data_IF_139304958750
#
_entry.id   IF_139304958750
#
_cell.length_a   1.000
_cell.length_b   1.000
_cell.length_c   1.000
_cell.angle_alpha   90.00
_cell.angle_beta   90.00
_cell.angle_gamma   90.00
#
_symmetry.space_group_name_H-M   'P 1'
#
loop_
_entity.id
_entity.type
_entity.pdbx_description
1 polymer ?
#
# COMPACT_ATOMS: atom_id res chain seq x y z
N UNK A 1 17.46 -39.69 21.60
CA UNK A 1 16.07 -39.87 21.33
C UNK A 1 15.02 -38.94 19.86
N UNK A 2 14.99 -40.29 19.49
CA UNK A 2 15.04 -39.72 17.54
C UNK A 2 13.28 -39.44 17.88
N UNK A 3 12.83 -38.40 17.45
CA UNK A 3 11.22 -37.92 16.75
C UNK A 3 11.94 -37.38 15.19
N UNK A 4 11.62 -38.40 14.06
CA UNK A 4 10.05 -38.23 13.35
C UNK A 4 10.08 -37.76 12.62
N UNK A 5 10.55 -37.13 11.45
CA UNK A 5 10.65 -36.72 10.73
C UNK A 5 9.92 -37.22 9.62
N UNK A 6 8.06 -37.68 9.18
CA UNK A 6 7.22 -37.74 8.72
C UNK A 6 6.22 -37.18 8.92
N UNK A 7 5.91 -36.08 7.20
CA UNK A 7 4.89 -35.44 7.57
C UNK A 7 5.08 -34.67 6.10
N UNK A 8 5.47 -34.33 5.56
CA UNK A 8 6.00 -33.29 4.37
C UNK A 8 5.96 -34.42 3.22
N UNK A 9 6.08 -35.49 2.89
CA UNK A 9 6.63 -35.88 1.80
C UNK A 9 5.66 -36.87 1.30
N UNK A 10 4.11 -37.30 1.61
CA UNK A 10 3.47 -37.97 1.53
C UNK A 10 2.46 -37.09 0.13
N UNK A 11 2.36 -35.71 0.20
CA UNK A 11 1.65 -35.20 -0.53
C UNK A 11 1.31 -35.28 -1.87
N UNK A 12 2.99 -35.42 -2.33
CA UNK A 12 3.81 -35.36 -4.05
C UNK A 12 3.26 -36.74 -4.66
N UNK A 13 3.01 -37.86 -4.03
CA UNK A 13 2.77 -38.70 -4.77
C UNK A 13 1.72 -39.39 -5.40
N UNK A 14 0.84 -38.73 -5.37
CA UNK A 14 -0.44 -38.56 -6.15
C UNK A 14 -1.21 -38.12 -7.18
N UNK A 15 -0.51 -37.77 -8.24
CA UNK A 15 -1.22 -37.62 -9.48
C UNK A 15 -0.97 -38.36 -10.77
N UNK A 16 -2.32 -39.12 -10.73
CA UNK A 16 -2.84 -40.25 -11.50
C UNK A 16 -3.97 -39.29 -12.66
N UNK A 17 -3.22 -39.52 -13.42
CA UNK A 17 -4.08 -38.17 -14.87
C UNK A 17 -5.25 -38.99 -15.13
N UNK A 18 -6.08 -38.13 -15.08
CA UNK A 18 -7.35 -38.50 -15.74
C UNK A 18 -8.24 -37.21 -16.63
N UNK A 19 -7.78 -37.38 -17.99
CA UNK A 19 -8.46 -36.58 -19.39
C UNK A 19 -9.90 -36.94 -18.78
N UNK A 20 -11.32 -35.87 -18.40
CA UNK A 20 -12.32 -35.62 -18.08
C UNK A 20 -12.67 -34.41 -18.90
N UNK A 21 -13.47 -34.44 -19.68
CA UNK A 21 -14.62 -33.45 -20.71
C UNK A 21 -15.22 -31.89 -20.00
N UNK A 22 -14.70 -30.84 -20.30
CA UNK A 22 -15.09 -29.91 -20.25
C UNK A 22 -16.65 -29.70 -19.95
N UNK A 23 -17.01 -30.13 -18.23
CA UNK A 23 -17.84 -29.35 -18.31
C UNK A 23 -17.67 -28.51 -16.91
N UNK A 24 -18.82 -27.40 -16.67
CA UNK A 24 -18.13 -26.18 -15.07
C UNK A 24 -17.00 -26.89 -13.93
N UNK A 25 -16.40 -27.21 -14.43
CA UNK A 25 -15.58 -28.09 -13.46
C UNK A 25 -15.37 -26.97 -12.25
N UNK A 26 -15.49 -27.33 -10.96
CA UNK A 26 -15.00 -26.97 -10.40
C UNK A 26 -13.62 -26.69 -10.46
N UNK A 27 -12.89 -25.76 -10.02
CA UNK A 27 -11.54 -25.74 -10.62
C UNK A 27 -11.26 -25.51 -8.67
N UNK A 28 -9.67 -26.62 -8.58
CA UNK A 28 -8.78 -26.65 -7.50
C UNK A 28 -7.12 -26.09 -7.67
N UNK A 29 -6.90 -25.52 -6.69
CA UNK A 29 -5.64 -25.40 -6.73
C UNK A 29 -4.92 -24.61 -5.88
N UNK A 30 -4.00 -25.26 -5.52
CA UNK A 30 -2.69 -24.50 -4.63
C UNK A 30 -1.58 -23.53 -5.39
N UNK A 31 -2.01 -22.50 -4.50
CA UNK A 31 -0.87 -21.43 -5.28
C UNK A 31 0.06 -20.87 -3.97
N UNK A 32 0.93 -20.02 -4.19
CA UNK A 32 1.79 -19.49 -3.49
C UNK A 32 2.32 -18.16 -3.86
N UNK A 33 1.44 -17.23 -3.29
CA UNK A 33 1.87 -16.14 -3.86
C UNK A 33 2.50 -15.26 -2.60
N UNK A 34 3.65 -14.68 -3.51
CA UNK A 34 5.01 -13.99 -2.54
C UNK A 34 6.26 -13.14 -2.72
N UNK A 35 6.87 -12.80 -2.04
CA UNK A 35 7.60 -11.62 -2.42
C UNK A 35 9.13 -11.81 -1.41
N UNK A 36 10.62 -11.82 -1.47
CA UNK A 36 11.43 -12.16 -0.94
C UNK A 36 11.99 -10.59 -1.43
N UNK A 37 12.18 -9.67 -0.17
CA UNK A 37 12.15 -8.19 -0.64
C UNK A 37 13.79 -7.85 0.10
N UNK A 38 14.65 -7.47 -0.08
CA UNK A 38 15.48 -6.30 -0.02
C UNK A 38 15.60 -4.89 -0.36
N UNK A 39 14.65 -4.15 0.35
CA UNK A 39 14.91 -2.52 0.23
C UNK A 39 15.38 -1.93 1.33
N UNK A 40 16.13 -0.73 0.49
CA UNK A 40 17.26 -0.12 1.67
C UNK A 40 16.61 1.50 1.27
N UNK A 41 16.21 2.22 1.81
CA UNK A 41 15.92 4.07 1.45
C UNK A 41 16.95 4.88 2.43
N UNK A 42 17.61 5.03 1.82
CA UNK A 42 19.01 5.62 2.15
C UNK A 42 18.25 6.75 2.15
N UNK A 43 17.20 7.77 3.75
CA UNK A 43 17.08 8.61 3.74
C UNK A 43 17.59 9.73 4.68
N UNK A 44 18.02 10.78 4.51
CA UNK A 44 19.12 11.81 5.35
C UNK A 44 18.55 12.88 5.58
N UNK A 45 17.60 13.29 6.53
CA UNK A 45 17.00 14.61 6.90
C UNK A 45 16.00 14.94 7.86
N UNK A 46 15.56 15.68 7.64
CA UNK A 46 14.47 16.30 8.56
C UNK A 46 13.06 15.90 8.29
N UNK A 47 13.12 15.44 6.97
CA UNK A 47 11.41 14.75 7.02
C UNK A 47 11.09 13.23 7.17
N UNK A 48 12.16 12.85 6.63
CA UNK A 48 12.20 11.26 6.98
C UNK A 48 13.77 10.64 7.39
N UNK A 49 13.75 9.30 7.95
CA UNK A 49 14.72 8.81 9.00
C UNK A 49 14.79 7.60 7.38
N UNK A 50 16.00 7.02 7.08
CA UNK A 50 16.08 5.67 6.23
C UNK A 50 16.18 5.19 7.06
N UNK A 51 15.76 3.38 6.49
CA UNK A 51 15.20 2.17 6.94
C UNK A 51 15.65 1.44 5.74
N UNK A 52 16.00 -0.05 6.46
CA UNK A 52 16.10 -1.60 5.44
C UNK A 52 14.82 -1.97 6.07
N UNK A 53 14.84 -2.81 4.73
CA UNK A 53 13.31 -3.51 4.71
C UNK A 53 14.14 -5.16 4.56
N UNK A 54 14.25 -5.90 5.11
CA UNK A 54 14.90 -7.59 4.75
C UNK A 54 13.91 -8.35 4.92
N UNK A 55 13.06 -9.07 3.96
CA UNK A 55 12.10 -10.04 4.78
C UNK A 55 11.15 -11.02 3.58
N UNK A 56 10.80 -11.29 4.27
CA UNK A 56 9.67 -12.16 3.32
C UNK A 56 8.33 -12.20 3.51
N UNK A 57 7.57 -12.02 2.44
CA UNK A 57 5.84 -12.45 2.62
C UNK A 57 5.69 -13.67 1.99
N UNK A 58 4.91 -14.44 2.63
CA UNK A 58 4.43 -15.17 1.83
C UNK A 58 2.97 -15.84 1.80
N UNK A 59 2.16 -16.26 0.78
CA UNK A 59 0.65 -16.78 1.25
C UNK A 59 0.48 -17.25 0.23
N UNK A 60 0.59 -18.65 0.49
CA UNK A 60 0.41 -20.14 0.60
C UNK A 60 -1.65 -20.27 0.90
N UNK A 61 -2.04 -20.64 -0.15
CA UNK A 61 -3.51 -20.60 -0.32
C UNK A 61 -3.72 -21.75 -1.30
N UNK A 62 -5.29 -22.37 -1.14
CA UNK A 62 -6.01 -22.68 -2.11
C UNK A 62 -6.80 -22.12 -2.88
N UNK A 63 -6.88 -22.05 -4.16
CA UNK A 63 -7.98 -20.83 -4.87
C UNK A 63 -8.84 -22.40 -5.10
N UNK A 64 -10.00 -21.93 -4.70
CA UNK A 64 -11.42 -22.96 -5.59
C UNK A 64 -12.63 -21.80 -5.79
N UNK A 65 -12.67 -22.52 -7.46
CA UNK A 65 -13.24 -22.08 -8.00
C UNK A 65 -14.56 -22.78 -8.11
N UNK A 66 -15.56 -21.88 -7.48
CA UNK A 66 -17.00 -23.32 -7.15
C UNK A 66 -17.86 -23.07 -8.45
N UNK A 67 -18.11 -21.87 -9.42
CA UNK A 67 -18.47 -21.86 -10.60
C UNK A 67 -17.86 -20.70 -11.55
N UNK A 68 -18.63 -20.35 -12.29
CA UNK A 68 -17.68 -19.43 -13.31
C UNK A 68 -17.78 -17.82 -12.78
N UNK A 69 -18.89 -17.95 -11.40
CA UNK A 69 -19.22 -16.37 -10.96
C UNK A 69 -18.39 -16.58 -9.63
N UNK A 70 -18.39 -17.44 -9.00
CA UNK A 70 -17.78 -17.76 -7.50
C UNK A 70 -16.66 -18.62 -7.30
N UNK A 71 -15.81 -17.60 -6.88
CA UNK A 71 -14.68 -18.02 -6.05
C UNK A 71 -13.67 -18.07 -5.32
N UNK A 72 -13.57 -18.44 -4.03
CA UNK A 72 -13.09 -18.36 -2.64
C UNK A 72 -11.49 -18.79 -2.95
N UNK A 73 -10.78 -18.53 -1.97
CA UNK A 73 -9.41 -18.45 -1.55
C UNK A 73 -9.44 -18.41 -0.08
N UNK A 74 -8.39 -19.69 0.39
CA UNK A 74 -7.72 -19.78 1.59
C UNK A 74 -6.79 -20.02 1.96
N UNK A 75 -6.02 -19.62 3.09
CA UNK A 75 -5.10 -20.14 3.24
C UNK A 75 -4.50 -19.00 4.52
N UNK A 76 -2.84 -18.53 4.76
CA UNK A 76 -2.42 -17.50 5.51
C UNK A 76 -1.89 -16.98 4.73
N UNK A 77 -1.38 -15.14 5.32
CA UNK A 77 -0.20 -14.22 5.36
C UNK A 77 0.87 -14.50 6.28
N UNK A 78 1.75 -14.78 5.59
CA UNK A 78 3.22 -14.95 6.83
C UNK A 78 4.68 -13.59 6.22
N UNK A 79 4.26 -13.05 7.33
CA UNK A 79 5.28 -11.59 6.72
C UNK A 79 6.37 -12.44 7.91
N UNK A 80 7.89 -12.05 7.62
CA UNK A 80 8.80 -11.92 8.54
C UNK A 80 9.94 -11.35 7.88
N UNK A 81 10.76 -10.48 8.59
CA UNK A 81 11.93 -9.89 8.34
C UNK A 81 12.80 -10.26 9.05
N UNK A 82 14.15 -10.13 8.54
CA UNK A 82 15.61 -10.31 9.15
C UNK A 82 16.02 -9.44 9.88
N UNK A 83 16.81 -9.84 11.15
CA UNK A 83 17.44 -8.41 11.66
C UNK A 83 16.66 -8.03 13.03
N UNK A 84 15.52 -7.91 12.72
CA UNK A 84 14.14 -7.43 14.39
C UNK A 84 15.01 -6.61 14.48
N UNK A 85 15.16 -4.89 13.80
CA UNK A 85 15.02 -3.84 13.94
C UNK A 85 14.08 -3.17 13.97
N UNK A 86 13.50 -2.45 14.44
CA UNK A 86 12.24 -1.33 14.72
C UNK A 86 12.54 -0.68 13.12
N UNK A 87 10.61 -0.74 12.78
CA UNK A 87 10.31 0.04 11.72
C UNK A 87 10.51 1.42 11.82
N UNK A 88 10.67 2.44 10.83
CA UNK A 88 10.56 3.81 10.72
C UNK A 88 8.97 4.14 11.96
N UNK A 89 9.25 4.80 12.90
CA UNK A 89 7.96 5.25 13.10
C UNK A 89 6.73 6.36 11.88
N UNK A 90 5.72 6.22 11.94
CA UNK A 90 4.62 6.99 11.08
C UNK A 90 4.54 6.44 9.93
N UNK A 91 5.22 5.69 9.40
CA UNK A 91 5.57 5.23 8.14
C UNK A 91 4.78 3.75 7.62
N UNK A 92 4.73 3.05 8.73
CA UNK A 92 4.57 1.59 8.64
C UNK A 92 3.79 0.77 9.98
N UNK A 93 2.91 2.02 10.68
CA UNK A 93 2.36 2.08 12.10
C UNK A 93 1.37 0.61 12.38
N UNK A 94 1.42 -0.09 10.98
CA UNK A 94 0.16 -0.75 11.20
C UNK A 94 0.73 -2.63 11.53
N UNK A 95 1.95 -2.58 11.51
CA UNK A 95 2.46 -4.05 11.45
C UNK A 95 3.02 -3.83 12.59
N UNK A 96 3.45 -2.76 13.66
CA UNK A 96 4.45 -2.16 14.29
C UNK A 96 3.82 -3.24 15.66
N UNK A 97 4.75 -4.11 16.06
CA UNK A 97 4.22 -4.39 17.87
C UNK A 97 3.73 -3.18 18.87
N UNK A 98 2.82 -3.40 19.11
CA UNK A 98 2.17 -2.40 20.53
C UNK A 98 3.60 -2.28 21.39
N UNK A 99 3.82 -1.08 22.07
CA UNK A 99 4.64 -1.06 22.86
C UNK A 99 5.39 -2.00 23.48
N UNK A 100 6.20 -2.61 23.86
CA UNK A 100 6.74 -3.86 24.81
C UNK A 100 6.50 -4.99 23.84
N UNK A 101 6.07 -5.43 22.95
CA UNK A 101 6.12 -6.59 22.10
C UNK A 101 7.57 -6.40 20.92
N UNK A 102 8.06 -7.46 21.23
CA UNK A 102 9.31 -7.45 20.67
C UNK A 102 8.56 -8.18 18.93
N UNK A 103 9.14 -7.74 17.60
CA UNK A 103 8.59 -8.29 16.46
C UNK A 103 9.05 -10.12 16.60
N UNK A 104 8.18 -10.71 16.99
CA UNK A 104 8.10 -12.22 17.02
C UNK A 104 8.52 -12.41 15.30
N UNK A 105 9.52 -13.18 15.39
CA UNK A 105 10.24 -13.41 14.15
C UNK A 105 8.58 -13.93 12.96
N UNK A 106 8.02 -14.19 13.54
CA UNK A 106 6.35 -14.67 12.69
C UNK A 106 5.23 -14.03 12.99
N UNK A 107 5.25 -13.49 11.95
CA UNK A 107 3.35 -12.65 11.37
C UNK A 107 2.83 -13.19 11.06
N UNK A 108 1.78 -13.94 11.27
CA UNK A 108 0.75 -14.89 10.62
C UNK A 108 -0.62 -14.12 10.56
N UNK A 109 -1.39 -14.02 9.76
CA UNK A 109 -2.53 -13.66 9.56
C UNK A 109 -3.07 -14.22 8.45
N UNK A 110 -4.63 -14.80 9.04
CA UNK A 110 -5.65 -15.12 8.13
C UNK A 110 -5.76 -14.77 6.21
N UNK A 111 -5.65 -15.58 5.51
CA UNK A 111 -6.08 -15.13 4.23
C UNK A 111 -7.54 -15.57 4.16
N UNK A 112 -8.45 -15.31 3.88
CA UNK A 112 -9.93 -15.52 3.23
C UNK A 112 -10.43 -14.16 2.15
N UNK A 113 -10.63 -14.84 1.25
CA UNK A 113 -11.26 -13.92 0.16
C UNK A 113 -12.12 -14.66 -0.68
N UNK A 114 -13.93 -14.34 -0.90
CA UNK A 114 -14.49 -14.73 -1.94
C UNK A 114 -14.73 -13.52 -2.62
N UNK A 115 -14.85 -13.62 -4.30
CA UNK A 115 -15.33 -12.74 -5.11
C UNK A 115 -16.52 -13.40 -5.95
N UNK A 116 -17.20 -12.67 -6.56
CA UNK A 116 -18.03 -12.94 -6.63
C UNK A 116 -18.30 -12.03 -8.06
N UNK A 117 -18.66 -12.47 -8.98
CA UNK A 117 -18.36 -11.95 -10.50
C UNK A 117 -20.04 -11.64 -10.64
N UNK A 118 -20.18 -11.04 -10.74
CA UNK A 118 -21.76 -9.93 -10.90
C UNK A 118 -22.31 -9.81 -11.75
N UNK A 119 -21.08 -9.30 -13.04
CA UNK A 119 -21.31 -9.18 -14.19
C UNK A 119 -19.87 -9.63 -14.96
N UNK A 120 -19.53 -9.88 -16.53
CA UNK A 120 -18.15 -10.23 -16.62
C UNK A 120 -17.36 -9.27 -16.10
N UNK A 121 -17.83 -7.73 -16.26
CA UNK A 121 -16.79 -6.32 -16.03
C UNK A 121 -17.22 -5.85 -14.57
N UNK A 122 -17.99 -6.30 -13.39
CA UNK A 122 -18.24 -6.08 -12.30
C UNK A 122 -17.83 -7.20 -11.20
N UNK A 123 -16.82 -6.98 -10.26
CA UNK A 123 -17.21 -8.16 -9.57
C UNK A 123 -16.76 -7.07 -7.98
N UNK A 124 -17.55 -8.29 -6.64
CA UNK A 124 -17.47 -7.89 -5.37
C UNK A 124 -16.79 -8.85 -4.76
N UNK A 125 -15.48 -8.62 -4.07
CA UNK A 125 -14.78 -9.17 -3.22
C UNK A 125 -14.95 -8.75 -1.60
N UNK A 126 -15.07 -9.86 -0.73
CA UNK A 126 -15.18 -9.70 0.16
C UNK A 126 -14.33 -10.46 1.02
N UNK A 127 -13.57 -10.02 2.14
CA UNK A 127 -13.29 -10.85 3.33
C UNK A 127 -11.49 -9.71 2.75
N UNK A 128 -10.62 -10.75 2.65
CA UNK A 128 -9.07 -9.91 2.21
C UNK A 128 -9.35 -9.26 0.85
N UNK A 129 -8.94 -7.94 0.44
CA UNK A 129 -8.86 -7.40 -0.40
C UNK A 129 -7.81 -7.65 -1.75
N UNK A 130 -8.65 -7.57 -2.96
CA UNK A 130 -7.16 -7.51 -3.92
C UNK A 130 -6.43 -6.23 -3.98
N UNK A 131 -5.29 -6.18 -3.54
CA UNK A 131 -4.76 -4.55 -3.26
C UNK A 131 -3.15 -4.88 -4.40
N UNK A 132 -2.89 -6.06 -5.00
CA UNK A 132 -1.90 -5.92 -6.06
C UNK A 132 -1.81 -4.44 -6.92
N UNK A 133 -2.94 -4.53 -6.98
CA UNK A 133 -2.29 -2.92 -8.12
C UNK A 133 -3.27 -1.83 -7.37
N UNK A 134 -2.11 -2.09 -6.32
CA UNK A 134 -2.18 -0.42 -5.40
C UNK A 134 -3.73 0.36 -5.10
N UNK A 135 -5.06 -0.23 -5.32
CA UNK A 135 -6.27 0.79 -5.98
C UNK A 135 -6.07 1.59 -7.11
N UNK A 136 -4.90 1.52 -8.16
CA UNK A 136 -4.43 2.19 -8.99
C UNK A 136 -4.16 3.98 -8.37
N UNK A 137 -4.15 4.02 -7.00
CA UNK A 137 -3.69 5.13 -6.52
C UNK A 137 -2.30 5.77 -7.25
N UNK A 138 -1.44 6.84 -6.91
CA UNK A 138 -0.47 7.56 -7.14
C UNK A 138 0.37 7.48 -5.86
N UNK A 139 2.10 7.24 -5.88
CA UNK A 139 2.65 7.77 -5.05
C UNK A 139 2.19 7.72 -4.06
N UNK A 140 1.95 9.38 -3.81
CA UNK A 140 1.58 9.99 -2.64
C UNK A 140 0.28 9.99 -2.04
N UNK A 141 -0.66 9.04 -2.77
CA UNK A 141 -2.42 8.26 -1.94
C UNK A 141 -1.53 7.13 -1.57
N UNK A 142 -1.09 6.28 -2.17
CA UNK A 142 -0.31 4.77 -1.39
C UNK A 142 0.74 4.32 -1.85
N UNK A 143 1.46 4.61 -0.48
CA UNK A 143 2.93 3.76 -0.64
C UNK A 143 2.60 2.44 -1.09
N UNK A 144 3.38 1.86 -2.52
CA UNK A 144 3.49 0.37 -2.51
C UNK A 144 4.24 -0.83 -1.57
N UNK A 145 5.28 0.16 -0.83
CA UNK A 145 6.03 -0.64 0.72
C UNK A 145 4.72 -1.10 1.08
N UNK A 146 3.32 -1.14 1.64
CA UNK A 146 2.63 -1.37 2.55
C UNK A 146 2.46 -2.93 2.34
N UNK A 147 2.85 -3.59 1.36
CA UNK A 147 2.22 -4.81 0.86
C UNK A 147 3.73 -5.93 1.71
N UNK A 148 4.45 -5.11 1.98
CA UNK A 148 5.37 -5.70 2.96
C UNK A 148 5.32 -5.64 3.88
N UNK A 149 4.53 -4.14 4.60
CA UNK A 149 4.47 -3.83 6.05
C UNK A 149 3.59 -3.39 6.44
N UNK A 150 2.22 -4.30 6.12
CA UNK A 150 1.06 -3.67 6.61
C UNK A 150 0.59 -5.30 6.47
N UNK A 151 -0.71 -5.30 7.49
CA UNK A 151 -1.57 -6.47 7.30
C UNK A 151 -1.96 -6.39 6.35
N UNK A 152 -2.63 -7.25 5.05
CA UNK A 152 -3.58 -8.01 4.46
C UNK A 152 -4.79 -6.84 4.57
N UNK A 153 -4.81 -5.98 3.61
CA UNK A 153 -6.20 -4.97 3.70
C UNK A 153 -7.42 -5.96 3.91
N UNK A 154 -8.55 -5.85 4.66
CA UNK A 154 -9.67 -6.91 4.67
C UNK A 154 -11.01 -6.03 4.94
N UNK A 155 -11.79 -6.37 4.08
CA UNK A 155 -13.45 -6.23 4.49
C UNK A 155 -14.63 -6.30 2.95
N UNK A 156 -14.36 -5.15 2.41
CA UNK A 156 -15.80 -5.45 0.94
C UNK A 156 -14.76 -4.83 -0.50
N UNK A 157 -14.41 -5.19 -1.42
CA UNK A 157 -14.40 -4.30 -2.65
C UNK A 157 -14.63 -4.73 -3.71
N UNK A 158 -15.34 -3.37 -4.44
CA UNK A 158 -16.21 -3.66 -5.56
C UNK A 158 -15.38 -3.21 -6.70
N UNK A 159 -14.53 -3.79 -7.68
CA UNK A 159 -14.29 -3.65 -8.56
C UNK A 159 -15.25 -3.91 -10.16
N UNK A 160 -15.25 -2.92 -10.84
CA UNK A 160 -15.09 -2.86 -12.44
C UNK A 160 -14.08 -2.59 -13.00
N UNK A 161 -14.16 -3.09 -14.24
CA UNK A 161 -13.08 -3.19 -15.34
C UNK A 161 -13.98 -3.54 -16.70
N UNK A 162 -13.91 -2.12 -17.27
CA UNK A 162 -14.63 -1.98 -18.68
C UNK A 162 -13.34 -1.80 -19.91
N UNK A 163 -13.94 -1.68 -21.15
CA UNK A 163 -12.94 -0.93 -22.09
C UNK A 163 -12.86 0.60 -21.78
N UNK A 164 -13.93 1.26 -20.78
CA UNK A 164 -13.83 2.77 -20.68
C UNK A 164 -14.03 3.32 -19.35
N UNK A 165 -13.86 2.21 -18.29
CA UNK A 165 -14.17 2.87 -17.21
C UNK A 165 -13.52 1.62 -16.14
N UNK A 166 -12.76 1.78 -15.35
CA UNK A 166 -12.08 1.08 -14.07
C UNK A 166 -12.74 1.75 -13.01
N UNK A 167 -13.35 1.01 -11.88
CA UNK A 167 -13.47 1.72 -10.66
C UNK A 167 -12.67 0.54 -9.88
N UNK A 168 -12.62 1.08 -8.57
CA UNK A 168 -12.07 -0.08 -7.43
C UNK A 168 -12.95 1.17 -6.08
N UNK A 169 -13.49 0.39 -5.40
CA UNK A 169 -14.26 1.01 -4.47
C UNK A 169 -13.93 0.04 -3.10
N UNK A 170 -13.82 0.32 -2.39
CA UNK A 170 -12.90 -0.47 -1.12
C UNK A 170 -13.45 0.18 0.22
N UNK A 171 -13.92 -0.96 1.18
CA UNK A 171 -13.60 -0.72 2.43
C UNK A 171 -12.26 -1.63 3.51
N UNK A 172 -11.28 -1.24 4.23
CA UNK A 172 -10.32 -1.63 4.43
C UNK A 172 -10.77 -1.66 6.23
N UNK A 173 -11.28 -2.71 7.21
CA UNK A 173 -11.64 -2.56 8.23
C UNK A 173 -10.29 -3.60 9.17
N UNK A 174 -9.53 -2.39 9.90
CA UNK A 174 -8.38 -2.10 10.82
C UNK A 174 -8.91 -2.79 11.91
N UNK A 175 -9.93 -2.09 12.72
CA UNK A 175 -9.98 -2.53 14.33
C UNK A 175 -11.75 -1.74 14.16
N UNK A 176 -12.13 -3.21 15.27
CA UNK A 176 -13.55 -3.12 15.06
C UNK A 176 -13.84 -2.67 16.56
N UNK A 177 -15.33 -2.28 17.22
CA UNK A 177 -15.11 -1.87 18.62
C UNK A 177 -16.44 -3.25 18.75
N UNK A 178 -15.92 -4.18 19.70
CA UNK A 178 -16.78 -4.81 20.48
C UNK A 178 -17.17 -4.84 22.11
N UNK A 179 -18.06 -5.14 22.63
CA UNK A 179 -18.69 -4.72 23.95
C UNK A 179 -17.79 -4.57 25.08
N UNK A 180 -17.38 -3.55 25.56
CA UNK A 180 -16.71 -3.56 25.77
C UNK A 180 -15.05 -3.23 25.94
N UNK A 181 -14.39 -3.18 24.58
CA UNK A 181 -13.63 -2.50 23.98
C UNK A 181 -12.88 -1.10 24.76
N UNK A 182 -11.68 -1.07 24.69
CA UNK A 182 -11.34 0.69 25.20
C UNK A 182 -10.59 1.18 23.93
N UNK A 183 -10.71 0.88 23.24
CA UNK A 183 -9.49 1.16 21.75
C UNK A 183 -11.00 1.91 20.92
N UNK A 184 -10.88 2.71 19.75
CA UNK A 184 -11.62 3.51 19.03
C UNK A 184 -11.48 2.48 17.81
N UNK A 185 -12.82 2.39 17.16
CA UNK A 185 -12.65 1.88 15.76
C UNK A 185 -11.77 2.55 14.88
N UNK A 186 -11.34 1.89 13.55
CA UNK A 186 -10.66 2.23 12.54
C UNK A 186 -10.76 1.52 11.20
N UNK A 187 -11.12 2.21 10.44
CA UNK A 187 -11.10 1.94 8.87
C UNK A 187 -10.43 2.71 8.11
N UNK A 188 -10.09 2.20 7.10
CA UNK A 188 -9.76 3.38 5.53
C UNK A 188 -11.13 2.97 4.80
N UNK A 189 -11.44 3.86 4.36
CA UNK A 189 -12.19 3.44 2.87
C UNK A 189 -11.83 4.28 1.77
N UNK A 190 -11.97 3.84 0.64
CA UNK A 190 -11.55 4.51 -1.19
C UNK A 190 -12.14 4.49 -2.04
N UNK A 191 -12.24 5.28 -3.04
CA UNK A 191 -12.87 4.96 -4.30
C UNK A 191 -11.86 5.79 -5.75
N UNK A 192 -11.62 4.85 -6.06
CA UNK A 192 -11.00 4.90 -7.49
C UNK A 192 -11.22 4.92 -8.65
N UNK A 193 -11.59 5.82 -9.31
CA UNK A 193 -12.69 6.15 -10.69
C UNK A 193 -12.12 6.59 -11.94
N UNK A 194 -11.37 5.54 -12.95
CA UNK A 194 -10.72 6.07 -14.00
C UNK A 194 -11.39 5.95 -15.31
N UNK A 195 -12.55 6.73 -15.78
CA UNK A 195 -12.20 6.79 -17.26
C UNK A 195 -11.46 6.49 -18.00
N UNK A 196 -11.70 6.05 -19.04
CA UNK A 196 -10.04 5.72 -20.11
C UNK A 196 -11.24 5.69 -21.59
N UNK A 197 -9.84 6.14 -22.47
CA UNK A 197 -10.18 6.32 -23.46
C UNK A 197 -8.86 5.43 -24.35
N UNK A 198 -8.93 4.74 -25.46
CA UNK A 198 -7.74 3.93 -26.25
C UNK A 198 -8.02 4.43 -27.89
N UNK A 199 -7.28 5.04 -28.26
CA UNK A 199 -7.17 5.15 -29.40
C UNK A 199 -5.90 4.71 -30.36
N UNK A 200 -5.98 3.85 -31.12
CA UNK A 200 -4.43 2.92 -31.71
C UNK A 200 -3.45 2.77 -30.76
N UNK A 201 -2.20 3.79 -30.98
CA UNK A 201 -1.36 3.80 -29.88
C UNK A 201 -1.26 5.11 -28.48
N UNK A 202 -2.11 5.71 -28.73
CA UNK A 202 -2.80 6.42 -27.56
C UNK A 202 -3.44 6.18 -26.97
N UNK A 203 -3.86 6.49 -25.39
CA UNK A 203 -4.23 5.89 -24.08
C UNK A 203 -4.48 7.42 -23.63
N UNK A 204 -5.69 7.83 -22.99
CA UNK A 204 -5.73 9.04 -22.35
C UNK A 204 -6.80 8.28 -21.32
N UNK A 205 -6.70 9.04 -19.80
CA UNK A 205 -7.44 8.54 -18.62
C UNK A 205 -7.50 10.01 -18.04
N UNK A 206 -8.34 10.22 -17.17
CA UNK A 206 -9.03 10.78 -15.58
C UNK A 206 -8.98 10.48 -14.78
N UNK A 207 -8.00 9.94 -14.17
CA UNK A 207 -8.18 9.57 -12.89
C UNK A 207 -8.84 9.78 -11.61
N UNK A 208 -10.03 9.83 -10.74
CA UNK A 208 -10.24 10.56 -9.67
C UNK A 208 -10.52 9.82 -8.81
N UNK A 209 -10.09 9.94 -7.45
CA UNK A 209 -9.83 9.31 -6.12
C UNK A 209 -9.85 9.95 -5.35
N UNK A 210 -10.77 9.35 -3.83
CA UNK A 210 -10.76 9.51 -2.74
C UNK A 210 -10.73 8.69 -1.91
N UNK A 211 -9.98 8.83 -0.51
CA UNK A 211 -9.31 7.90 0.62
C UNK A 211 -9.84 8.86 1.81
N UNK A 212 -10.83 7.94 2.85
CA UNK A 212 -10.96 8.43 4.04
C UNK A 212 -10.24 7.24 4.97
N UNK A 213 -9.52 8.28 5.86
CA UNK A 213 -9.21 7.61 7.12
C UNK A 213 -9.98 7.77 8.24
N UNK A 214 -11.07 6.85 8.93
CA UNK A 214 -11.74 7.03 10.14
C UNK A 214 -11.59 6.24 11.39
N UNK A 215 -11.35 7.47 12.19
CA UNK A 215 -10.97 7.06 13.72
C UNK A 215 -12.20 7.41 14.78
N UNK A 216 -12.71 6.56 15.49
CA UNK A 216 -13.50 6.78 16.72
C UNK A 216 -15.00 6.13 16.12
N UNK A 217 -15.88 5.92 17.31
CA UNK A 217 -17.35 4.99 16.26
C UNK A 217 -18.04 4.77 17.61
N UNK A 218 -18.65 4.18 17.59
CA UNK A 218 -20.03 3.94 18.27
C UNK A 218 -19.89 3.53 19.83
N UNK A 219 -20.52 4.42 20.90
CA UNK A 219 -20.94 3.82 22.16
C UNK A 219 -20.24 3.78 23.10
N UNK A 220 -19.15 3.21 23.05
CA UNK A 220 -18.37 2.31 23.84
C UNK A 220 -17.04 2.63 24.28
N UNK A 221 -16.54 3.48 23.59
CA UNK A 221 -14.90 3.91 22.59
C UNK A 221 -14.85 4.74 23.87
N UNK A 222 -13.37 4.93 23.79
CA UNK A 222 -13.14 6.05 25.05
C UNK A 222 -13.49 7.39 24.62
N UNK A 223 -14.32 7.60 25.30
CA UNK A 223 -15.15 8.98 25.09
C UNK A 223 -14.39 10.39 25.42
N UNK A 224 -12.97 10.13 25.86
CA UNK A 224 -12.21 11.57 26.32
C UNK A 224 -11.19 11.65 24.84
N UNK A 225 -11.36 10.76 24.00
CA UNK A 225 -10.92 10.92 22.40
C UNK A 225 -12.16 11.20 21.24
N UNK A 226 -12.05 12.13 20.66
CA UNK A 226 -13.54 12.81 19.78
C UNK A 226 -13.16 11.79 18.34
N UNK A 227 -14.44 11.44 18.00
CA UNK A 227 -14.19 10.54 16.67
C UNK A 227 -13.37 11.72 15.46
N UNK A 228 -12.68 11.47 15.00
CA UNK A 228 -12.23 12.15 13.80
C UNK A 228 -11.76 11.63 12.39
N UNK A 229 -12.04 12.57 11.31
CA UNK A 229 -11.75 11.21 9.77
C UNK A 229 -10.64 12.49 9.04
N UNK A 230 -9.87 11.82 8.36
CA UNK A 230 -8.75 12.39 7.32
C UNK A 230 -9.33 11.89 5.98
N UNK A 231 -9.16 12.97 5.12
CA UNK A 231 -9.23 12.78 3.48
C UNK A 231 -8.50 13.10 2.96
N UNK A 232 -7.78 12.59 1.70
CA UNK A 232 -7.47 12.82 0.30
C UNK A 232 -8.06 12.57 -0.60
N UNK A 233 -8.16 13.03 -1.21
CA UNK A 233 -9.09 13.24 -2.81
C UNK A 233 -7.99 13.71 -3.70
N UNK A 234 -7.82 13.40 -4.52
CA UNK A 234 -7.23 13.63 -5.98
C UNK A 234 -8.10 13.42 -7.27
N UNK A 235 -7.49 14.37 -8.28
CA UNK A 235 -8.08 14.56 -9.56
C UNK A 235 -6.82 14.66 -10.76
N UNK A 236 -6.87 13.73 -11.52
CA UNK A 236 -5.57 13.19 -12.21
C UNK A 236 -5.86 13.23 -13.84
N UNK A 237 -4.32 13.58 -14.73
CA UNK A 237 -4.65 13.24 -16.01
C UNK A 237 -3.74 12.11 -16.35
N UNK A 238 -3.70 11.00 -16.96
CA UNK A 238 -2.64 10.43 -17.99
C UNK A 238 -3.19 9.96 -19.27
N UNK A 239 -1.91 10.65 -19.73
CA UNK A 239 -1.42 10.26 -21.07
C UNK A 239 -0.15 9.54 -21.76
N UNK A 240 -0.61 8.66 -22.86
CA UNK A 240 0.59 8.21 -23.30
C UNK A 240 -0.02 7.63 -24.49
N UNK A 241 1.39 7.38 -25.19
CA UNK A 241 1.96 7.13 -26.85
C UNK A 241 2.56 5.69 -26.27
N UNK A 242 2.15 4.38 -27.39
CA UNK A 242 2.70 3.45 -27.64
C UNK A 242 3.48 3.24 -28.52
N UNK A 243 4.72 3.88 -29.24
CA UNK A 243 5.24 3.53 -30.86
C UNK A 243 5.75 2.23 -30.61
N UNK A 244 5.20 1.15 -31.02
CA UNK A 244 5.97 -0.15 -31.03
C UNK A 244 6.51 -0.74 -29.30
N UNK A 245 7.48 -1.14 -29.14
CA UNK A 245 8.07 -1.61 -27.96
C UNK A 245 8.54 -0.89 -26.91
N UNK A 246 7.94 0.80 -27.08
CA UNK A 246 7.93 2.23 -26.13
C UNK A 246 6.83 2.37 -25.51
N UNK A 247 6.59 2.82 -24.38
CA UNK A 247 5.58 3.54 -23.79
C UNK A 247 6.25 4.51 -23.23
N UNK A 248 5.59 5.95 -23.75
CA UNK A 248 6.14 7.47 -23.21
C UNK A 248 4.76 8.03 -22.74
N UNK A 249 4.46 8.22 -20.99
CA UNK A 249 3.66 8.38 -20.72
C UNK A 249 3.90 10.37 -19.63
N UNK A 250 2.68 10.53 -19.26
CA UNK A 250 2.41 11.86 -18.73
C UNK A 250 1.65 11.94 -17.98
N UNK A 251 1.71 11.79 -16.65
CA UNK A 251 0.66 11.72 -15.23
C UNK A 251 1.09 13.54 -15.00
N UNK A 252 -0.15 13.67 -14.39
CA UNK A 252 -0.23 14.97 -13.22
C UNK A 252 -1.62 14.52 -12.59
N UNK A 253 -1.40 15.21 -11.42
CA UNK A 253 -2.33 15.14 -10.31
C UNK A 253 -2.46 16.45 -9.36
N UNK A 254 -3.82 16.84 -9.13
CA UNK A 254 -3.82 17.77 -7.79
C UNK A 254 -4.48 16.97 -6.79
N UNK A 255 -4.13 17.34 -6.11
CA UNK A 255 -4.13 16.65 -4.76
C UNK A 255 -4.56 17.30 -3.61
N UNK A 256 -5.43 16.69 -2.55
CA UNK A 256 -5.90 17.84 -1.49
C UNK A 256 -5.82 16.68 -0.30
N UNK A 257 -5.65 17.22 1.36
CA UNK A 257 -5.95 16.90 2.43
C UNK A 257 -6.46 17.76 2.68
N UNK A 258 -7.51 17.06 3.76
CA UNK A 258 -8.57 17.69 4.89
C UNK A 258 -8.84 16.66 6.01
N UNK A 259 -9.16 17.35 6.93
CA UNK A 259 -9.55 16.29 8.33
C UNK A 259 -10.91 17.52 9.31
N UNK A 260 -11.26 16.42 9.49
CA UNK A 260 -12.81 16.77 10.40
C UNK A 260 -12.59 16.20 12.10
N UNK A 261 -13.38 17.17 13.00
CA UNK A 261 -13.76 16.18 13.66
C UNK A 261 -12.48 16.23 14.72
N UNK A 262 -11.14 16.19 14.62
CA UNK A 262 -10.33 16.29 15.76
C UNK A 262 -10.21 17.34 16.93
N UNK A 263 -10.11 16.90 18.05
CA UNK A 263 -9.78 18.11 18.97
C UNK A 263 -8.89 19.14 18.39
N UNK A 264 -9.21 20.58 18.53
CA UNK A 264 -7.74 21.14 18.76
C UNK A 264 -7.13 20.92 19.93
N UNK A 265 -6.13 20.51 20.15
CA UNK A 265 -4.81 20.08 20.99
C UNK A 265 -5.39 18.47 21.76
N UNK A 266 -5.47 17.92 20.89
CA UNK A 266 -5.06 16.25 21.14
C UNK A 266 -4.04 16.35 21.80
N UNK A 267 -3.81 16.05 23.20
CA UNK A 267 -2.48 15.96 24.54
C UNK A 267 -2.14 14.24 23.99
N UNK A 268 -0.95 14.48 23.12
CA UNK A 268 -0.29 12.60 22.75
C UNK A 268 0.31 12.66 24.23
N UNK A 269 0.39 11.95 24.49
CA UNK A 269 1.63 10.89 25.78
C UNK A 269 2.47 10.24 24.89
N UNK A 270 3.72 10.53 25.15
CA UNK A 270 4.95 9.11 24.95
C UNK A 270 4.31 7.63 25.80
N UNK A 271 5.68 6.92 25.30
CA UNK A 271 5.30 5.58 25.72
C UNK A 271 5.68 5.44 27.48
N UNK A 272 6.26 6.52 27.95
CA UNK A 272 6.89 6.95 29.43
C UNK A 272 5.30 7.75 29.37
N UNK A 273 4.88 8.42 29.24
CA UNK A 273 3.42 9.25 29.40
C UNK A 273 3.89 10.32 29.91
N UNK A 274 4.79 11.00 29.51
CA UNK A 274 4.96 12.37 29.16
C UNK A 274 4.08 12.77 28.12
N UNK A 275 3.86 14.51 28.38
CA UNK A 275 3.17 15.20 26.96
C UNK A 275 3.82 15.49 26.46
N UNK A 276 3.59 14.65 25.18
CA UNK A 276 4.56 15.31 23.98
C UNK A 276 3.59 16.27 23.50
N UNK A 277 4.04 17.52 23.02
CA UNK A 277 2.88 18.74 22.59
C UNK A 277 2.26 17.70 21.21
N UNK A 278 1.40 18.15 21.03
CA UNK A 278 0.28 17.63 19.79
C UNK A 278 1.19 17.38 18.51
N UNK A 279 1.17 16.75 17.55
CA UNK A 279 1.36 16.82 16.47
C UNK A 279 1.09 18.11 15.89
N UNK A 280 1.74 18.56 15.25
CA UNK A 280 0.96 19.56 14.79
C UNK A 280 0.50 19.20 12.63
N UNK A 281 -0.76 19.66 12.80
CA UNK A 281 -2.13 19.17 12.46
C UNK A 281 -2.21 20.49 11.31
N UNK A 282 -2.58 19.84 9.89
CA UNK A 282 -3.29 21.04 9.23
C UNK A 282 -5.20 20.61 9.26
N UNK A 283 -5.86 21.51 8.87
CA UNK A 283 -7.00 21.52 8.84
C UNK A 283 -7.11 20.89 7.14
N UNK A 284 -6.59 21.52 6.11
CA UNK A 284 -6.69 21.33 5.02
C UNK A 284 -4.80 21.23 4.06
N UNK A 285 -4.79 20.83 3.17
CA UNK A 285 -3.31 21.11 2.18
C UNK A 285 -4.01 20.23 0.55
N UNK A 286 -3.13 21.01 -0.14
CA UNK A 286 -2.88 20.58 -0.97
C UNK A 286 -1.40 19.87 -2.22
N UNK A 287 -1.45 19.06 -2.73
CA UNK A 287 -0.50 18.70 -3.58
C UNK A 287 -0.37 18.58 -4.88
N UNK A 288 0.69 18.96 -5.57
CA UNK A 288 0.58 18.56 -7.22
C UNK A 288 1.78 17.73 -7.73
N UNK A 289 1.47 16.73 -8.07
CA UNK A 289 2.45 15.51 -8.42
C UNK A 289 2.66 15.37 -9.73
N UNK A 290 3.58 15.03 -10.83
CA UNK A 290 3.84 14.99 -11.86
C UNK A 290 4.61 13.56 -12.27
N UNK A 291 4.72 12.79 -13.28
CA UNK A 291 5.45 12.35 -13.87
C UNK A 291 5.51 12.10 -15.26
N UNK A 292 7.01 12.16 -15.55
CA UNK A 292 7.31 11.30 -16.84
C UNK A 292 7.70 10.51 -16.88
N UNK A 293 7.30 9.24 -18.02
CA UNK A 293 7.69 8.05 -18.21
C UNK A 293 7.89 7.76 -19.35
N UNK A 294 9.12 6.71 -19.25
CA UNK A 294 9.45 6.35 -20.41
C UNK A 294 9.77 4.31 -20.17
N UNK A 295 9.08 3.92 -21.54
CA UNK A 295 9.27 2.16 -20.75
C UNK A 295 9.31 1.63 -21.88
N UNK A 296 10.17 0.32 -21.38
CA UNK A 296 10.62 -0.24 -23.02
C UNK A 296 10.64 -1.94 -22.44
N UNK A 297 9.49 -2.89 -23.25
CA UNK A 297 9.40 -3.46 -22.34
C UNK A 297 9.53 -4.20 -20.97
N UNK A 298 10.81 -4.58 -20.16
CA UNK A 298 10.07 -4.72 -18.39
C UNK A 298 11.03 -3.36 -17.65
N UNK A 299 11.42 -2.52 -18.25
CA UNK A 299 12.12 -1.36 -17.78
C UNK A 299 11.56 -0.50 -18.07
N UNK A 300 11.64 0.92 -17.21
CA UNK A 300 11.08 2.17 -16.82
C UNK A 300 11.78 2.90 -16.10
N UNK A 301 11.15 4.00 -16.49
CA UNK A 301 12.01 5.16 -16.25
C UNK A 301 11.60 6.36 -15.85
N UNK A 302 11.07 6.93 -15.09
CA UNK A 302 10.49 7.91 -14.57
C UNK A 302 11.19 9.10 -14.01
N UNK A 303 10.28 10.44 -14.28
CA UNK A 303 11.04 11.68 -13.56
C UNK A 303 9.49 12.20 -12.94
N UNK A 304 9.25 12.36 -11.33
CA UNK A 304 8.77 12.69 -11.11
C UNK A 304 8.78 13.98 -10.14
N UNK A 305 7.72 15.24 -10.41
CA UNK A 305 7.68 16.21 -9.66
C UNK A 305 6.48 16.23 -8.34
N UNK A 306 7.10 16.27 -7.26
CA UNK A 306 6.33 17.02 -6.44
C UNK A 306 6.52 18.41 -5.79
N UNK A 307 4.45 19.03 -5.73
CA UNK A 307 4.88 20.27 -4.42
C UNK A 307 3.77 20.23 -3.57
N UNK A 308 4.04 20.15 -2.13
CA UNK A 308 3.03 20.05 -1.52
C UNK A 308 3.05 21.10 -0.42
N UNK A 309 1.62 21.75 -0.17
CA UNK A 309 2.06 22.47 1.28
C UNK A 309 0.64 22.34 2.20
N UNK A 310 1.15 21.98 3.44
CA UNK A 310 -0.23 21.45 4.22
C UNK A 310 -0.66 19.93 4.08
N UNK A 311 0.15 19.40 3.18
CA UNK A 311 -0.26 17.97 2.48
C UNK A 311 0.15 16.84 3.57
N UNK A 312 -0.70 15.77 3.68
CA UNK A 312 -0.51 14.55 4.51
C UNK A 312 -0.81 13.46 3.98
N UNK A 313 -0.22 12.21 2.94
CA UNK A 313 -0.53 11.49 2.81
C UNK A 313 -1.56 10.25 3.78
N UNK A 314 -2.31 9.83 3.65
CA UNK A 314 -3.02 8.70 4.70
C UNK A 314 -2.31 7.54 4.24
N UNK A 315 -2.54 7.09 3.15
CA UNK A 315 -1.68 5.59 2.82
C UNK A 315 -0.57 5.50 1.80
N UNK A 316 -0.17 6.73 1.83
CA UNK A 316 0.72 6.91 0.71
C UNK A 316 2.34 7.52 1.28
N UNK A 317 3.26 7.57 0.39
CA UNK A 317 4.64 7.67 1.27
C UNK A 317 4.98 9.16 2.01
N UNK A 318 5.40 8.96 2.86
CA UNK A 318 5.89 10.18 3.94
C UNK A 318 6.83 11.42 3.15
N UNK A 319 7.41 10.45 2.39
CA UNK A 319 8.32 11.73 1.26
C UNK A 319 7.53 12.65 0.43
N UNK A 320 5.99 12.68 0.59
CA UNK A 320 5.37 13.48 0.08
C UNK A 320 4.47 14.51 1.30
N UNK A 321 4.56 14.09 2.54
CA UNK A 321 4.21 14.74 3.24
C UNK A 321 5.00 15.91 4.46
N UNK A 322 4.07 17.13 4.41
CA UNK A 322 4.44 18.31 5.24
C UNK A 322 4.78 18.32 6.79
N UNK A 323 4.07 16.87 7.27
CA UNK A 323 4.57 16.47 8.40
C UNK A 323 5.82 16.22 8.75
N UNK A 324 6.80 16.11 9.52
CA UNK A 324 8.14 15.10 9.91
C UNK A 324 8.01 14.03 10.17
N UNK A 325 8.16 12.86 9.70
CA UNK A 325 8.09 12.03 10.65
C UNK A 325 9.71 11.35 11.73
N UNK A 326 10.66 11.97 11.33
CA UNK A 326 11.59 12.05 11.85
C UNK A 326 11.77 13.42 13.24
N UNK A 327 10.85 14.71 12.69
CA UNK A 327 10.89 15.40 13.93
C UNK A 327 9.50 15.53 14.45
N UNK A 328 8.65 15.20 15.19
CA UNK A 328 7.38 15.08 15.69
C UNK A 328 7.02 16.32 15.63
N UNK A 329 7.64 17.48 15.80
CA UNK A 329 7.09 18.79 16.29
C UNK A 329 7.37 19.94 14.91
N UNK A 330 7.83 19.58 14.09
CA UNK A 330 8.57 19.74 12.58
C UNK A 330 7.65 20.02 11.78
N UNK A 331 7.00 20.84 10.70
CA UNK A 331 6.28 21.30 9.05
C UNK A 331 6.84 21.76 8.40
N UNK A 332 6.96 21.15 7.79
CA UNK A 332 7.37 21.61 6.19
C UNK A 332 6.48 22.57 5.28
N UNK A 333 6.81 24.00 5.33
CA UNK A 333 6.48 24.83 4.21
C UNK A 333 6.59 24.38 3.06
N UNK A 334 5.67 24.04 2.14
CA UNK A 334 6.03 24.39 0.77
C UNK A 334 6.65 23.12 0.40
N UNK A 335 6.67 21.79 0.49
CA UNK A 335 7.87 20.86 0.64
C UNK A 335 7.86 20.88 -1.31
N UNK A 336 8.96 20.96 -1.85
CA UNK A 336 9.10 20.53 -3.23
C UNK A 336 10.35 19.48 -3.31
N UNK A 337 10.29 18.39 -3.78
CA UNK A 337 11.05 17.14 -4.57
C UNK A 337 11.35 16.90 -5.97
N UNK A 338 12.02 16.24 -6.42
CA UNK A 338 12.19 15.69 -7.83
C UNK A 338 12.38 14.01 -7.67
N UNK A 339 12.09 13.34 -8.51
CA UNK A 339 12.58 11.66 -8.33
C UNK A 339 12.74 11.43 -9.49
N UNK A 340 14.79 10.19 -9.41
CA UNK A 340 14.44 9.75 -10.73
C UNK A 340 14.21 8.58 -10.70
N UNK A 341 13.48 7.77 -10.82
CA UNK A 341 13.22 6.32 -10.26
C UNK A 341 13.59 5.33 -12.00
N UNK A 342 14.09 4.21 -11.50
CA UNK A 342 14.74 2.92 -12.53
C UNK A 342 13.92 1.91 -11.87
N UNK A 343 13.18 1.38 -13.09
CA UNK A 343 12.59 -0.28 -12.68
C UNK A 343 13.08 -1.36 -13.47
N UNK A 344 13.73 -2.47 -13.39
CA UNK A 344 13.51 -3.60 -14.48
C UNK A 344 13.52 -4.75 -13.75
N UNK A 345 12.35 -5.63 -14.76
CA UNK A 345 11.86 -7.23 -14.20
C UNK A 345 12.66 -8.24 -15.02
N UNK A 346 12.63 -8.92 -14.10
CA UNK A 346 13.19 -10.21 -15.45
C UNK A 346 11.88 -11.28 -15.12
N UNK A 347 11.42 -11.94 -15.77
CA UNK A 347 10.39 -12.73 -15.99
C UNK A 347 10.85 -14.29 -15.85
N UNK A 348 10.52 -14.63 -15.25
CA UNK A 348 10.92 -16.53 -14.88
C UNK A 348 9.41 -16.93 -15.04
N UNK A 349 9.90 -18.56 -15.09
CA UNK A 349 8.49 -19.33 -15.06
C UNK A 349 7.84 -19.51 -13.09
N UNK A 350 6.99 -19.16 -13.17
CA UNK A 350 6.88 -18.78 -11.66
C UNK A 350 6.86 -17.99 -10.59
N UNK A 351 8.43 -17.06 -10.88
CA UNK A 351 8.52 -16.00 -10.66
C UNK A 351 9.28 -15.02 -11.18
N UNK A 352 8.97 -13.50 -10.69
CA UNK A 352 9.57 -11.87 -10.85
C UNK A 352 10.45 -11.30 -10.45
N UNK A 353 11.65 -11.45 -11.13
CA UNK A 353 12.78 -10.43 -9.96
C UNK A 353 12.57 -9.13 -10.75
N UNK A 354 12.22 -8.13 -9.44
CA UNK A 354 12.15 -6.38 -9.80
C UNK A 354 13.79 -5.90 -9.07
N UNK A 355 14.36 -5.14 -9.80
CA UNK A 355 14.96 -4.45 -9.09
C UNK A 355 14.71 -3.08 -9.46
N UNK A 356 14.76 -1.79 -8.48
CA UNK A 356 14.39 -0.88 -8.31
C UNK A 356 15.35 0.15 -7.60
N UNK A 357 15.70 1.49 -8.40
CA UNK A 357 16.72 2.35 -7.91
C UNK A 357 15.64 4.10 -7.93
N UNK A 358 16.20 4.20 -6.95
CA UNK A 358 15.47 6.06 -6.89
C UNK A 358 16.37 7.10 -6.38
N UNK A 359 17.00 7.93 -7.23
CA UNK A 359 17.33 9.24 -6.33
C UNK A 359 16.30 10.56 -6.39
N UNK A 360 16.46 11.40 -5.15
CA UNK A 360 15.37 12.06 -4.49
C UNK A 360 16.20 13.29 -4.30
N UNK A 361 16.07 14.46 -4.75
CA UNK A 361 16.63 15.85 -4.73
C UNK A 361 15.08 16.61 -4.05
N UNK A 362 15.44 16.53 -2.57
CA UNK A 362 14.22 17.56 -2.06
C UNK A 362 14.84 18.99 -2.19
N UNK A 363 14.16 20.24 -2.46
CA UNK A 363 14.73 21.80 -2.46
C UNK A 363 14.62 22.18 -1.13
N UNK A 364 15.70 23.19 -1.06
CA UNK A 364 15.68 23.94 0.00
C UNK A 364 14.76 24.81 0.14
N UNK A 365 14.14 24.41 1.60
CA UNK A 365 12.99 25.47 1.77
C UNK A 365 12.58 25.17 3.34
N UNK A 366 11.65 26.72 3.93
CA UNK A 366 11.14 26.90 4.87
C UNK A 366 10.52 25.64 6.26
N UNK A 367 10.61 25.36 7.30
CA UNK A 367 10.41 24.61 7.97
C UNK A 367 10.12 25.46 9.63
N UNK A 368 8.93 25.08 9.99
CA UNK A 368 8.31 25.59 11.63
C UNK A 368 8.44 24.89 12.47
N UNK A 369 8.65 24.75 13.80
CA UNK A 369 8.78 23.87 14.63
C UNK A 369 7.74 24.43 15.77
N UNK A 370 7.47 23.55 16.56
CA UNK A 370 6.35 24.03 17.43
C UNK A 370 7.34 24.90 18.91
N UNK A 371 7.13 26.00 19.35
CA UNK A 371 8.11 26.52 20.28
C UNK A 371 9.31 27.06 19.98
N UNK A 372 9.79 26.87 18.72
CA UNK A 372 11.05 27.42 17.52
C UNK A 372 10.75 28.68 16.87
N UNK A 373 11.93 29.19 16.42
CA UNK A 373 11.45 29.98 15.62
C UNK A 373 11.69 29.57 14.15
N UNK A 374 10.82 29.59 12.87
CA UNK A 374 10.79 28.97 11.75
C UNK A 374 12.63 28.95 11.43
N UNK A 375 12.92 27.88 10.96
CA UNK A 375 14.29 27.52 10.17
C UNK A 375 14.30 27.36 8.51
N UNK A 376 15.27 27.66 7.58
CA UNK A 376 15.53 27.48 6.72
C UNK A 376 16.42 25.81 6.65
N UNK A 377 16.10 24.79 6.02
CA UNK A 377 16.63 23.50 5.64
C UNK A 377 17.05 23.91 4.06
N UNK A 378 18.57 23.18 4.28
CA UNK A 378 18.95 23.27 3.07
C UNK A 378 18.43 21.86 2.24
N UNK A 379 18.83 22.49 0.88
CA UNK A 379 18.20 21.43 -0.15
C UNK A 379 19.42 19.63 0.26
N UNK A 380 18.62 18.79 0.07
CA UNK A 380 18.45 17.03 0.71
C UNK A 380 18.76 15.81 -0.46
N UNK A 381 19.64 15.84 -0.49
CA UNK A 381 20.17 13.87 -1.64
C UNK A 381 19.65 12.93 -0.96
N UNK A 382 19.02 11.97 -1.27
CA UNK A 382 18.51 10.64 -1.11
C UNK A 382 18.44 9.42 -1.88
N UNK A 383 18.36 8.54 -1.12
CA UNK A 383 18.41 7.55 -2.40
C UNK A 383 17.33 5.85 -1.79
N UNK A 384 16.96 5.13 -2.30
CA UNK A 384 16.53 3.90 -2.75
C UNK A 384 16.97 2.95 -3.18
N UNK A 385 17.01 2.19 -3.29
CA UNK A 385 17.41 0.62 -3.82
C UNK A 385 16.37 -0.30 -3.38
N UNK A 386 15.85 -1.46 -4.01
CA UNK A 386 15.53 -2.50 -4.03
C UNK A 386 15.21 -3.53 -4.38
N UNK A 387 15.22 -4.72 -3.96
CA UNK A 387 15.29 -6.05 -4.91
C UNK A 387 14.30 -6.90 -4.53
N UNK A 388 13.28 -7.16 -5.28
CA UNK A 388 12.29 -7.89 -5.24
C UNK A 388 12.50 -9.18 -5.54
N UNK A 389 11.92 -10.76 -5.56
CA UNK A 389 11.83 -12.03 -6.13
C UNK A 389 9.78 -11.88 -6.09
N UNK A 390 9.51 -11.95 -6.96
CA UNK A 390 8.46 -12.45 -6.58
C UNK A 390 7.46 -13.33 -6.88
N UNK A 391 7.14 -14.55 -6.10
CA UNK A 391 6.46 -15.79 -6.18
C UNK A 391 4.76 -15.89 -6.72
N UNK A 392 5.07 -16.15 -7.89
CA UNK A 392 3.70 -16.80 -8.40
C UNK A 392 3.19 -18.49 -8.51
N UNK A 393 4.11 -19.14 -8.06
CA UNK A 393 3.77 -20.97 -8.35
C UNK A 393 2.40 -21.38 -7.87
N UNK A 394 2.16 -22.16 -8.74
CA UNK A 394 0.55 -22.18 -8.86
C UNK A 394 0.52 -24.01 -9.43
N UNK A 395 -0.07 -24.92 -8.79
CA UNK A 395 -0.46 -26.55 -8.94
C UNK A 395 -1.96 -26.51 -9.00
N UNK A 396 -2.61 -27.27 -9.93
CA UNK A 396 -3.93 -27.83 -10.09
C UNK A 396 -3.86 -29.10 -9.63
N UNK A 397 -4.95 -28.94 -8.55
CA UNK A 397 -5.13 -30.17 -7.76
C UNK A 397 -6.10 -31.07 -8.59
N UNK A 398 -7.12 -30.25 -8.84
CA UNK A 398 -8.35 -30.37 -9.77
C UNK A 398 -8.71 -29.14 -10.91
N UNK A 399 -8.98 -29.90 -11.89
CA UNK A 399 -9.23 -29.28 -13.11
C UNK A 399 -11.05 -29.54 -14.07
#
# INVERSE_FOLDING_TARGET
MKLRNIGLIAIIGLIGSSSLAAQDSTQLALRIDGSLFFVNDEYSGSQLDGYTLPGFMLRPHVDWRLDRHVGLQAGVNWLYYWGNAGFPQGVLDEVMPRAGDSLQALHLVPWLQARIGLTPWLSLVLGSLETGHHHDLPLPLYNPERTFATDPEAGAQLLLDSRHLALDAWVDWREFIWYNSRHQERFNCGISVTPRYKANRFRLALPLHAIVQHRGGEGLADTTIGHHSYYNCAVGLDAAYTPGDFDIGFTAYLLTYSRSGAPEGELVYDSWGCLVAPPPSFKRGFGVWTTLTAAWRTTRLNVDYWSGDKFVPLLGSYLFSNLSSNISDMTHRRLQLVMLRAQHTWKFSGCDLQCDAAYIHTFAHAADRLNYWPCSLEAEDMFSFGIVLHLHPSIALIR
#
